data_IF_778600940784
#
_entry.id   IF_778600940784
#
_cell.length_a   1.000
_cell.length_b   1.000
_cell.length_c   1.000
_cell.angle_alpha   90.00
_cell.angle_beta   90.00
_cell.angle_gamma   90.00
#
_symmetry.space_group_name_H-M   'P 1'
#
loop_
_entity.id
_entity.type
_entity.pdbx_description
1 polymer ?
#
# COMPACT_ATOMS: atom_id res chain seq x y z
N UNK A 1 -14.18 -12.92 19.18
CA UNK A 1 -12.88 -13.90 18.16
C UNK A 1 -12.77 -13.75 16.76
N UNK A 2 -11.76 -13.54 15.72
CA UNK A 2 -11.65 -12.98 14.70
C UNK A 2 -11.78 -14.78 13.62
N UNK A 3 -13.31 -15.16 13.87
CA UNK A 3 -13.70 -16.29 12.62
C UNK A 3 -12.77 -16.19 11.16
N UNK A 4 -11.99 -16.90 10.49
CA UNK A 4 -11.18 -16.94 9.19
C UNK A 4 -10.13 -16.14 9.10
N UNK A 5 -10.21 -15.88 10.21
CA UNK A 5 -8.36 -15.27 10.10
C UNK A 5 -7.21 -15.61 11.25
N UNK A 6 -6.26 -15.86 10.66
CA UNK A 6 -4.63 -16.21 10.88
C UNK A 6 -3.91 -15.41 12.19
N UNK A 7 -3.89 -15.30 13.28
CA UNK A 7 -3.72 -14.63 14.04
C UNK A 7 -1.89 -15.17 14.61
N UNK A 8 -1.04 -13.84 13.76
CA UNK A 8 0.24 -14.33 14.55
C UNK A 8 0.47 -14.18 16.05
N UNK A 9 0.27 -12.80 16.36
CA UNK A 9 0.58 -12.36 17.39
C UNK A 9 -0.49 -11.59 18.09
N UNK A 10 -0.31 -11.33 19.20
CA UNK A 10 -0.79 -10.37 20.25
C UNK A 10 -0.01 -9.41 21.48
N UNK A 11 -0.24 -8.09 21.39
CA UNK A 11 0.31 -6.88 22.03
C UNK A 11 -0.38 -6.12 22.52
N UNK A 12 0.11 -5.84 23.70
CA UNK A 12 -0.62 -4.69 24.50
C UNK A 12 0.26 -3.92 25.28
N UNK A 13 0.65 -2.68 24.63
CA UNK A 13 1.22 -1.50 25.10
C UNK A 13 0.49 -0.19 25.91
N UNK A 14 1.36 -0.01 26.70
CA UNK A 14 0.91 1.20 27.62
C UNK A 14 1.70 2.86 27.51
N UNK A 15 1.02 3.31 26.69
CA UNK A 15 1.94 5.20 26.36
C UNK A 15 1.56 5.80 27.47
N UNK A 16 3.06 6.32 28.09
CA UNK A 16 2.90 7.33 28.98
C UNK A 16 3.06 8.71 28.32
N UNK A 17 2.86 10.04 28.99
CA UNK A 17 2.38 11.30 28.34
C UNK A 17 3.52 11.98 28.06
N UNK A 18 4.61 11.64 28.95
CA UNK A 18 5.90 13.15 29.39
C UNK A 18 6.92 12.94 27.98
N UNK A 19 7.28 11.83 26.72
CA UNK A 19 7.83 11.43 26.35
C UNK A 19 7.86 10.97 24.80
N UNK A 20 8.39 11.35 23.93
CA UNK A 20 8.22 10.44 22.31
C UNK A 20 8.23 8.49 22.95
N UNK A 21 7.64 8.09 22.21
CA UNK A 21 7.96 6.89 22.71
C UNK A 21 7.82 5.62 21.98
N UNK A 22 8.61 4.83 21.23
CA UNK A 22 8.65 3.99 20.11
C UNK A 22 8.19 2.62 20.54
N UNK A 23 7.11 2.15 19.88
CA UNK A 23 6.70 0.70 20.34
C UNK A 23 7.33 0.18 18.78
N UNK A 24 8.42 -0.84 18.81
CA UNK A 24 9.25 -1.87 18.47
C UNK A 24 8.62 -3.22 18.46
N UNK A 25 7.71 -3.72 17.62
CA UNK A 25 7.40 -5.05 17.87
C UNK A 25 7.67 -5.70 16.59
N UNK A 26 9.42 -5.56 16.17
CA UNK A 26 10.34 -5.89 15.08
C UNK A 26 9.59 -7.71 14.71
N UNK A 27 9.53 -8.25 15.74
CA UNK A 27 9.14 -9.52 15.38
C UNK A 27 8.07 -9.68 14.73
N UNK A 28 7.13 -8.65 14.29
CA UNK A 28 6.19 -9.03 13.34
C UNK A 28 6.10 -7.72 12.54
N UNK A 29 7.44 -7.05 12.37
CA UNK A 29 7.33 -5.54 11.27
C UNK A 29 6.94 -4.86 11.42
N UNK A 30 6.28 -4.26 12.91
CA UNK A 30 5.49 -2.97 13.12
C UNK A 30 6.33 -2.09 14.02
N UNK A 31 6.50 -0.90 13.09
CA UNK A 31 6.75 0.22 14.90
C UNK A 31 5.63 1.11 14.90
N UNK A 32 5.10 2.10 16.18
CA UNK A 32 4.60 3.16 16.30
C UNK A 32 5.21 3.72 17.22
N UNK A 33 5.09 5.25 16.71
CA UNK A 33 5.89 6.41 17.53
C UNK A 33 4.93 7.28 17.72
N UNK A 34 4.81 7.46 18.98
CA UNK A 34 3.50 8.20 19.63
C UNK A 34 4.60 9.23 19.57
N UNK A 35 3.99 10.65 19.45
CA UNK A 35 4.69 11.90 19.32
C UNK A 35 4.55 12.78 20.12
N UNK A 36 5.11 13.63 21.30
CA UNK A 36 5.01 14.42 22.11
C UNK A 36 3.34 15.38 22.34
N UNK A 37 2.89 15.28 23.04
CA UNK A 37 1.48 15.51 23.06
C UNK A 37 0.35 15.30 22.62
N UNK A 38 0.81 14.10 22.12
CA UNK A 38 -0.54 12.83 21.83
C UNK A 38 -1.60 12.38 21.99
N UNK A 39 -1.22 12.41 23.64
CA UNK A 39 -1.61 11.83 24.83
C UNK A 39 -2.21 13.17 25.52
N UNK A 40 -3.29 12.71 26.18
CA UNK A 40 -3.84 13.94 27.35
C UNK A 40 -2.60 13.63 28.66
N UNK A 41 -2.04 15.24 29.10
CA UNK A 41 -1.31 15.03 29.98
C UNK A 41 -2.47 14.50 31.36
N UNK A 42 -1.27 13.82 32.44
CA UNK A 42 -1.73 12.88 33.27
C UNK A 42 -2.74 11.35 32.65
N UNK A 43 -2.81 11.00 31.46
CA UNK A 43 -3.40 9.88 30.97
C UNK A 43 -2.24 8.65 30.56
N UNK A 44 -3.18 7.53 30.74
CA UNK A 44 -2.37 6.38 30.20
C UNK A 44 -3.22 6.13 28.92
N UNK A 45 -2.81 5.76 27.69
CA UNK A 45 -3.29 5.16 26.78
C UNK A 45 -3.11 3.70 26.48
N UNK A 46 -3.82 2.34 26.13
CA UNK A 46 -3.64 1.28 26.35
C UNK A 46 -4.04 1.02 24.40
N UNK A 47 -2.59 0.73 23.67
CA UNK A 47 -2.80 0.19 22.25
C UNK A 47 -2.52 -1.69 22.19
N UNK A 48 -3.57 -1.73 21.77
CA UNK A 48 -4.09 -3.35 21.63
C UNK A 48 -3.49 -3.45 19.99
N UNK A 49 -3.13 -4.39 20.02
CA UNK A 49 -2.51 -4.50 18.21
C UNK A 49 -2.26 -6.29 18.61
N UNK A 50 -3.27 -6.44 17.11
CA UNK A 50 -3.31 -8.22 16.42
C UNK A 50 -2.66 -8.04 15.29
N UNK A 51 -1.56 -9.00 15.20
CA UNK A 51 -1.18 -9.32 14.14
C UNK A 51 -1.37 -10.35 13.21
N UNK A 52 -2.56 -10.55 11.77
CA UNK A 52 -3.06 -10.88 10.47
C UNK A 52 -2.37 -11.59 9.92
N UNK A 53 -1.19 -12.77 9.32
CA UNK A 53 -0.67 -13.55 8.56
C UNK A 53 -1.37 -14.30 7.56
N UNK A 54 -3.32 -13.90 7.62
CA UNK A 54 -3.57 -15.19 6.33
C UNK A 54 -5.26 -14.87 6.92
N UNK A 55 -6.30 -14.53 6.26
CA UNK A 55 -7.82 -14.61 6.19
C UNK A 55 -8.84 -13.93 5.06
N UNK A 56 -9.67 -13.90 5.21
CA UNK A 56 -10.21 -13.10 4.02
C UNK A 56 -10.36 -11.97 4.23
N UNK A 57 -9.26 -11.46 3.36
CA UNK A 57 -9.23 -10.03 2.86
C UNK A 57 -10.14 -9.30 1.72
N UNK A 58 -10.84 -8.10 1.92
CA UNK A 58 -11.29 -7.70 0.62
C UNK A 58 -9.74 -6.83 -0.03
N UNK A 59 -9.14 -6.58 -1.12
CA UNK A 59 -8.04 -5.34 -0.76
C UNK A 59 -8.93 -4.56 -2.14
N UNK A 60 -7.85 -3.58 -2.38
CA UNK A 60 -8.49 -2.71 -3.83
C UNK A 60 -8.17 -3.86 -5.04
N UNK A 61 -8.73 -3.40 -5.77
CA UNK A 61 -8.76 -4.26 -7.32
C UNK A 61 -7.32 -4.33 -7.53
N UNK A 62 -6.62 -4.93 -8.66
CA UNK A 62 -5.38 -4.72 -9.13
C UNK A 62 -4.32 -5.15 -7.76
N UNK A 63 -4.38 -5.00 -6.69
CA UNK A 63 -3.63 -5.10 -5.62
C UNK A 63 -3.13 -6.42 -4.79
N UNK A 64 -2.14 -6.61 -4.42
CA UNK A 64 -1.45 -7.60 -3.56
C UNK A 64 -1.36 -7.23 -2.27
N UNK A 65 -1.41 -7.99 -1.09
CA UNK A 65 -0.57 -7.89 0.42
C UNK A 65 0.70 -8.22 0.26
N UNK A 66 1.35 -6.97 0.49
CA UNK A 66 2.76 -7.41 0.84
C UNK A 66 3.54 -7.21 2.05
N UNK A 67 2.51 -7.27 3.26
CA UNK A 67 2.52 -7.01 4.59
C UNK A 67 1.71 -7.57 5.41
N UNK A 68 1.96 -7.64 6.73
CA UNK A 68 1.06 -8.60 7.38
C UNK A 68 -0.14 -8.10 7.62
N UNK A 69 -1.40 -7.61 7.92
CA UNK A 69 -2.21 -6.99 8.16
C UNK A 69 -2.42 -7.03 9.53
N UNK A 70 -2.60 -5.40 10.54
CA UNK A 70 -2.78 -5.22 12.07
C UNK A 70 -3.98 -4.56 12.40
N UNK A 71 -4.48 -5.14 13.22
CA UNK A 71 -6.15 -4.92 13.93
C UNK A 71 -5.15 -3.53 14.93
N UNK A 72 -5.24 -2.38 15.04
CA UNK A 72 -5.12 -1.54 16.31
C UNK A 72 -6.07 -1.37 16.57
N UNK A 73 -5.97 -0.85 18.15
CA UNK A 73 -7.20 -0.46 18.85
C UNK A 73 -6.86 0.53 19.96
N UNK A 74 -7.04 0.90 20.46
CA UNK A 74 -6.71 2.39 21.63
C UNK A 74 -7.83 2.68 22.58
N UNK A 75 -7.11 2.63 23.68
CA UNK A 75 -8.29 2.62 24.52
C UNK A 75 -9.11 4.22 25.29
N UNK A 76 -8.66 5.03 24.47
CA UNK A 76 -8.51 6.29 24.66
C UNK A 76 -8.34 7.39 23.19
N UNK A 77 -9.33 8.32 22.31
CA UNK A 77 -8.42 8.94 21.71
C UNK A 77 -7.26 9.79 22.25
N UNK A 78 -6.59 9.84 20.48
CA UNK A 78 -5.31 10.78 20.60
C UNK A 78 -5.56 11.89 20.31
N UNK A 79 -4.72 12.72 20.96
CA UNK A 79 -4.72 14.50 20.65
C UNK A 79 -3.94 14.76 18.79
N UNK A 80 -3.07 13.80 18.55
CA UNK A 80 -2.35 14.09 17.42
C UNK A 80 -2.15 12.61 17.31
N UNK A 81 -1.78 12.74 15.33
CA UNK A 81 -1.70 11.82 14.75
C UNK A 81 -0.49 10.92 15.26
N UNK A 82 -0.33 9.43 15.16
CA UNK A 82 1.06 8.82 15.60
C UNK A 82 1.62 8.31 14.52
N UNK A 83 3.09 8.22 14.25
CA UNK A 83 3.65 7.40 13.14
C UNK A 83 3.56 5.94 13.25
N UNK A 84 2.86 5.70 12.03
CA UNK A 84 2.76 4.04 11.72
C UNK A 84 4.17 3.89 11.21
N UNK A 85 4.66 2.57 10.94
CA UNK A 85 5.72 1.88 9.96
C UNK A 85 5.43 -0.09 10.40
N UNK A 86 5.12 0.13 8.92
CA UNK A 86 5.05 -1.17 8.75
C UNK A 86 5.89 -2.06 7.80
N UNK A 87 6.56 -2.81 8.01
CA UNK A 87 7.40 -4.00 7.20
C UNK A 87 6.77 -4.07 6.17
N UNK A 88 7.02 -4.26 4.51
CA UNK A 88 6.80 -5.18 3.32
C UNK A 88 7.83 -5.79 3.07
N UNK A 89 7.76 -7.04 2.23
CA UNK A 89 8.63 -7.82 1.59
C UNK A 89 8.92 -7.26 0.05
N UNK A 90 8.54 -5.89 -0.10
CA UNK A 90 9.16 -5.06 -1.76
C UNK A 90 10.24 -4.64 -1.47
N UNK A 91 11.13 -5.13 -2.58
CA UNK A 91 12.84 -4.36 -2.64
C UNK A 91 12.35 -2.98 -3.64
N UNK A 92 12.41 -2.17 -2.69
CA UNK A 92 12.37 -0.95 -3.62
C UNK A 92 13.53 -0.22 -4.06
N UNK A 93 14.34 -0.73 -4.96
CA UNK A 93 15.45 0.12 -5.55
C UNK A 93 15.18 1.34 -6.31
N UNK A 94 13.82 1.19 -6.99
CA UNK A 94 13.88 3.21 -7.62
C UNK A 94 12.24 3.69 -7.07
N UNK A 95 12.47 4.90 -7.00
CA UNK A 95 11.10 5.81 -6.80
C UNK A 95 9.67 5.50 -7.64
N UNK A 96 9.69 4.88 -9.04
CA UNK A 96 8.96 4.25 -9.57
C UNK A 96 8.00 3.11 -9.21
N UNK A 97 9.04 2.18 -8.17
CA UNK A 97 8.46 1.12 -7.49
C UNK A 97 7.61 1.27 -6.31
N UNK A 98 8.43 2.48 -5.25
CA UNK A 98 7.19 3.03 -4.53
C UNK A 98 6.03 3.25 -4.80
N UNK A 99 6.15 4.22 -5.84
CA UNK A 99 4.97 4.49 -6.23
C UNK A 99 3.66 3.67 -6.38
N UNK A 100 3.94 2.43 -6.57
CA UNK A 100 3.48 1.16 -6.63
C UNK A 100 2.35 0.53 -5.52
N UNK A 101 3.37 1.05 -4.85
CA UNK A 101 3.31 0.64 -2.67
C UNK A 101 1.91 1.41 -2.19
N UNK A 102 1.47 1.39 -1.65
CA UNK A 102 0.04 2.09 -0.81
C UNK A 102 -0.54 1.47 0.54
N UNK A 103 -0.79 2.70 1.54
CA UNK A 103 -1.13 1.95 2.85
C UNK A 103 -2.70 1.41 2.37
N UNK A 104 -3.35 0.60 2.92
CA UNK A 104 -4.28 0.38 2.95
C UNK A 104 -5.28 0.36 4.79
N UNK A 105 -6.45 0.54 4.74
CA UNK A 105 -7.41 0.44 6.33
C UNK A 105 -8.80 0.09 5.87
N UNK A 106 -9.31 -0.42 6.57
CA UNK A 106 -10.70 -1.00 6.53
C UNK A 106 -11.12 -0.01 7.59
N UNK A 107 -12.65 0.03 7.86
CA UNK A 107 -13.43 0.75 8.68
C UNK A 107 -13.27 0.00 10.04
N UNK A 108 -13.20 0.25 11.19
CA UNK A 108 -13.45 -0.23 12.69
C UNK A 108 -15.26 -0.93 12.97
N UNK A 109 -15.49 -0.76 12.48
CA UNK A 109 -16.79 -1.13 12.32
C UNK A 109 -16.94 -2.51 11.43
N UNK A 110 -16.10 -2.99 10.04
CA UNK A 110 -16.28 -4.42 9.20
C UNK A 110 -15.59 -5.41 10.45
N UNK A 111 -16.92 -6.27 10.40
CA UNK A 111 -16.45 -7.33 10.93
C UNK A 111 -15.92 -8.38 9.65
N UNK A 112 -15.09 -9.06 9.55
CA UNK A 112 -14.39 -10.56 9.07
C UNK A 112 -15.58 -10.53 7.52
N UNK A 113 -15.35 -10.75 6.32
CA UNK A 113 -14.11 -10.25 5.69
C UNK A 113 -13.52 -8.73 5.89
N UNK A 114 -12.56 -8.04 6.14
CA UNK A 114 -12.38 -6.19 6.39
C UNK A 114 -12.04 -6.20 4.77
N UNK A 115 -13.10 -4.82 4.23
CA UNK A 115 -12.58 -4.19 3.03
C UNK A 115 -11.94 -3.25 3.84
N UNK A 116 -10.97 -3.63 2.75
CA UNK A 116 -9.43 -2.82 2.29
C UNK A 116 -9.69 -1.27 1.20
N UNK A 117 -9.36 -0.64 1.70
CA UNK A 117 -9.44 1.15 1.01
C UNK A 117 -8.15 1.45 1.04
N UNK A 118 -7.60 1.80 -0.20
CA UNK A 118 -6.22 2.83 -0.43
C UNK A 118 -6.59 3.99 0.55
N UNK A 119 -5.32 4.44 0.76
CA UNK A 119 -4.75 5.54 1.51
C UNK A 119 -4.11 6.60 0.85
N UNK A 120 -4.12 7.56 0.09
CA UNK A 120 -3.32 8.16 -0.82
C UNK A 120 -2.14 8.88 0.04
N UNK A 121 -1.72 8.83 1.44
CA UNK A 121 -0.90 9.35 2.48
C UNK A 121 0.21 7.94 2.77
N UNK A 122 1.42 8.61 2.81
CA UNK A 122 2.27 7.61 3.84
C UNK A 122 3.85 8.13 2.41
N UNK A 123 4.89 7.63 3.24
CA UNK A 123 5.85 7.08 2.41
C UNK A 123 6.60 5.77 2.27
N UNK A 124 7.56 5.67 1.40
CA UNK A 124 8.01 3.88 0.86
C UNK A 124 9.26 4.47 0.76
N UNK A 125 10.19 4.79 1.46
CA UNK A 125 11.95 5.39 0.62
C UNK A 125 12.49 4.02 -0.12
N UNK A 126 13.33 4.43 -1.09
CA UNK A 126 14.31 3.65 -1.49
C UNK A 126 15.21 3.02 -0.90
N UNK A 127 15.15 1.83 -0.80
CA UNK A 127 15.88 0.73 -0.14
C UNK A 127 15.79 0.67 1.33
N UNK A 128 14.24 0.94 1.94
CA UNK A 128 13.43 0.64 2.72
C UNK A 128 12.97 -0.45 2.48
N UNK A 129 12.36 -1.37 3.60
CA UNK A 129 12.05 -2.20 4.03
C UNK A 129 10.54 -1.87 4.80
N UNK A 130 10.81 -0.78 5.28
CA UNK A 130 9.25 -0.32 5.84
C UNK A 130 8.36 1.33 4.73
N UNK A 131 7.31 1.28 5.19
CA UNK A 131 6.27 2.24 5.08
C UNK A 131 6.20 2.99 5.73
N UNK A 132 6.08 4.16 5.77
CA UNK A 132 5.68 5.22 7.22
C UNK A 132 4.49 5.89 7.11
N UNK A 133 3.67 6.39 8.05
CA UNK A 133 2.29 7.16 7.43
C UNK A 133 2.10 7.55 8.93
N UNK A 134 1.74 9.17 8.77
CA UNK A 134 0.95 9.62 10.18
C UNK A 134 -0.46 9.18 10.27
N UNK A 135 -1.24 8.95 11.21
CA UNK A 135 -2.67 8.13 11.56
C UNK A 135 -3.29 9.02 12.90
N UNK A 136 -4.29 9.22 12.55
CA UNK A 136 -5.16 9.65 13.87
C UNK A 136 -5.92 9.06 14.01
N UNK A 137 -6.38 7.77 13.59
CA UNK A 137 -7.84 6.51 13.41
C UNK A 137 -7.00 5.56 13.56
N UNK A 138 -7.53 4.57 14.83
CA UNK A 138 -6.78 3.32 14.89
C UNK A 138 -8.25 2.17 14.23
N UNK A 139 -7.35 1.19 14.03
CA UNK A 139 -8.27 0.24 12.68
C UNK A 139 -7.64 -0.70 12.48
N UNK A 140 -7.64 -1.55 11.14
CA UNK A 140 -6.70 -2.42 10.24
C UNK A 140 -6.06 -1.84 9.09
N UNK A 141 -4.89 -1.92 9.48
CA UNK A 141 -3.89 -1.58 8.50
C UNK A 141 -2.97 -2.57 7.79
N UNK A 142 -2.45 -2.25 6.61
CA UNK A 142 -1.40 -3.57 5.88
C UNK A 142 -0.84 -2.27 4.92
N UNK A 143 0.06 -3.18 3.96
CA UNK A 143 0.75 -2.35 2.93
C UNK A 143 0.55 -3.21 1.51
N UNK A 144 -0.35 -2.65 0.80
CA UNK A 144 -0.94 -3.37 -0.85
C UNK A 144 0.20 -3.10 -1.84
N UNK A 145 0.86 -3.89 -3.10
CA UNK A 145 0.77 -2.88 -4.50
C UNK A 145 0.26 -3.44 -5.26
N UNK A 146 0.22 -2.44 -6.16
CA UNK A 146 -0.66 -2.35 -7.63
C UNK A 146 0.00 -3.41 -8.14
N UNK A 147 -0.79 -3.99 -9.42
CA UNK A 147 -0.13 -5.00 -10.14
C UNK A 147 -0.37 -4.40 -11.48
N UNK A 148 -1.23 -3.68 -11.88
CA UNK A 148 -1.75 -3.47 -12.94
C UNK A 148 -0.93 -2.13 -13.79
N UNK A 149 -0.09 -1.75 -13.62
CA UNK A 149 0.55 -0.87 -14.02
C UNK A 149 1.56 -1.24 -15.57
N UNK A 150 1.96 -3.14 -15.73
CA UNK A 150 2.50 -3.67 -16.82
C UNK A 150 1.73 -3.89 -17.93
N UNK A 151 0.24 -4.51 -17.57
CA UNK A 151 -0.40 -4.77 -18.84
C UNK A 151 -1.11 -3.33 -19.31
N UNK A 152 -1.39 -2.23 -19.22
CA UNK A 152 -1.85 -1.23 -19.33
C UNK A 152 -0.77 -0.47 -20.65
N UNK A 153 0.15 -0.30 -20.20
CA UNK A 153 1.56 0.13 -21.38
C UNK A 153 1.57 -1.20 -22.66
N UNK A 154 1.61 -2.51 -22.28
CA UNK A 154 1.22 -3.46 -23.20
C UNK A 154 0.03 -3.01 -24.03
N UNK A 155 -0.80 -2.63 -24.04
CA UNK A 155 -2.54 -2.24 -24.75
C UNK A 155 -1.87 -0.94 -25.50
N UNK A 156 -1.55 -0.10 -24.69
CA UNK A 156 -1.31 0.97 -26.12
C UNK A 156 -0.15 1.06 -26.94
N UNK A 157 0.86 -0.17 -26.81
CA UNK A 157 1.80 -0.25 -27.89
C UNK A 157 1.30 -0.63 -28.68
N UNK A 158 0.26 -1.62 -28.91
CA UNK A 158 -0.03 -2.78 -29.73
C UNK A 158 -1.16 -1.82 -30.51
N UNK A 159 -1.35 -0.47 -30.62
CA UNK A 159 -3.02 0.47 -30.92
C UNK A 159 -2.04 1.50 -32.08
N UNK A 160 -0.81 1.34 -31.91
CA UNK A 160 -0.05 2.74 -32.74
C UNK A 160 0.54 1.94 -34.01
N UNK A 161 -0.12 1.11 -34.71
CA UNK A 161 0.31 0.63 -36.02
C UNK A 161 -0.85 1.05 -36.73
N UNK A 162 -0.67 2.54 -37.05
CA UNK A 162 -1.94 2.81 -38.36
C UNK A 162 -1.46 2.21 -39.53
N UNK A 163 -2.75 2.03 -40.09
CA UNK A 163 -2.97 1.46 -41.18
C UNK A 163 -2.77 2.43 -42.15
N UNK A 164 -1.33 2.80 -43.19
CA UNK A 164 -1.50 3.39 -44.20
C UNK A 164 -1.77 2.23 -45.26
N UNK A 165 -3.01 3.35 -45.82
CA UNK A 165 -3.71 2.89 -47.08
C UNK A 165 -2.77 3.09 -48.09
N UNK A 166 -2.26 2.05 -48.82
CA UNK A 166 -1.41 2.03 -49.85
C UNK A 166 -2.65 2.82 -51.47
N UNK A 167 -2.61 3.72 -51.39
CA UNK A 167 -3.40 4.49 -52.61
C UNK A 167 -2.37 4.25 -53.41
N UNK A 168 -2.11 3.19 -54.24
CA UNK A 168 -1.40 2.94 -55.67
C UNK A 168 -2.08 3.51 -56.76
N UNK A 169 -1.54 4.80 -56.71
CA UNK A 169 -1.68 5.58 -58.37
C UNK A 169 -0.87 5.25 -59.34
N UNK A 170 -1.85 4.69 -60.45
CA UNK A 170 -1.48 4.25 -61.51
C UNK A 170 -0.78 4.89 -62.71
N UNK A 171 0.51 5.07 -63.58
CA UNK A 171 0.50 5.56 -64.29
C UNK A 171 1.73 4.89 -65.42
N UNK A 172 0.89 4.32 -66.73
CA UNK A 172 1.53 4.19 -67.99
C UNK A 172 2.53 3.22 -68.56
N UNK A 173 2.05 1.94 -68.78
CA UNK A 173 2.70 1.30 -69.71
C UNK A 173 3.09 1.77 -71.11
N UNK A 174 4.03 1.16 -71.47
CA UNK A 174 4.61 1.64 -72.95
C UNK A 174 5.84 2.91 -73.17
N UNK A 175 7.18 2.32 -73.43
CA UNK A 175 7.73 2.96 -73.88
C UNK A 175 9.12 2.63 -74.27
N UNK A 176 9.55 1.37 -74.70
CA UNK A 176 11.11 1.10 -75.25
C UNK A 176 11.02 0.73 -76.72
N UNK A 177 11.34 1.72 -77.36
CA UNK A 177 11.91 0.95 -78.84
C UNK A 177 13.72 1.48 -78.65
N UNK A 178 14.58 1.16 -79.22
CA UNK A 178 16.02 1.04 -79.32
C UNK A 178 16.36 2.05 -80.44
N UNK A 179 17.26 3.32 -80.07
CA UNK A 179 18.26 3.88 -81.17
C UNK A 179 18.68 2.72 -81.44
N UNK A 180 19.26 2.14 -83.08
CA UNK A 180 20.08 2.52 -83.93
C UNK A 180 19.99 1.83 -84.97
#
# INVERSE_FOLDING_TARGET
EFEGVHVAGKKLFQFKTKLPQLLNWEEYGLRITVLEGAVIPSGTIEVAITALVGGEFILPEDSELVSAVYTITVSKPLLKPVLLEIQHCVSIETQPQADYLSFVTASSSDRCPFKFQSVNEGSFPVGSQYGSILISEFSEWAIVRTIKGWLKKLRHSSRSVSSQSMENKNPLMQGMICNH
#
